data_IF_039521840770
#
_entry.id   IF_039521840770
#
_cell.length_a   1.000
_cell.length_b   1.000
_cell.length_c   1.000
_cell.angle_alpha   90.00
_cell.angle_beta   90.00
_cell.angle_gamma   90.00
#
_symmetry.space_group_name_H-M   'P 1'
#
loop_
_entity.id
_entity.type
_entity.pdbx_description
1 polymer ?
#
# COMPACT_ATOMS: atom_id res chain seq x y z
N UNK A 1 1.51 -23.67 -5.88
CA UNK A 1 1.15 -24.46 -4.60
C UNK A 1 -0.96 -24.44 -4.28
N UNK A 2 -1.40 -24.49 -5.51
CA UNK A 2 -2.81 -24.88 -5.27
C UNK A 2 -3.04 -26.10 -5.17
N UNK A 3 -2.55 -27.40 -5.43
CA UNK A 3 -2.46 -28.73 -5.27
C UNK A 3 -1.72 -28.85 -3.25
N UNK A 4 -0.96 -29.17 -2.96
CA UNK A 4 -0.44 -28.65 -1.97
C UNK A 4 -1.58 -27.96 -1.02
N UNK A 5 -1.90 -26.85 -1.13
CA UNK A 5 -2.73 -26.32 -0.16
C UNK A 5 -4.06 -27.19 -0.13
N UNK A 6 -4.80 -27.85 -1.13
CA UNK A 6 -6.09 -28.63 -1.42
C UNK A 6 -5.59 -30.15 -0.29
N UNK A 7 -4.21 -30.50 -0.31
CA UNK A 7 -3.68 -31.46 0.57
C UNK A 7 -3.68 -31.45 1.59
N UNK A 8 -3.49 -30.32 1.87
CA UNK A 8 -3.42 -30.01 3.52
C UNK A 8 -4.36 -29.76 4.29
N UNK A 9 -5.67 -29.00 3.22
CA UNK A 9 -6.96 -28.94 3.82
C UNK A 9 -6.88 -27.13 3.95
N UNK A 10 -6.14 -26.55 3.76
CA UNK A 10 -5.42 -24.54 3.90
C UNK A 10 -7.21 -24.32 2.42
N UNK A 11 -7.38 -23.65 3.27
CA UNK A 11 -8.22 -22.31 2.33
C UNK A 11 -7.85 -21.24 2.35
N UNK A 12 -7.93 -20.65 1.11
CA UNK A 12 -7.25 -19.59 0.20
C UNK A 12 -8.19 -18.86 0.16
N UNK A 13 -7.82 -17.25 1.05
CA UNK A 13 -8.87 -16.12 0.35
C UNK A 13 -8.42 -15.34 -0.14
N UNK A 14 -8.67 -14.61 -1.07
CA UNK A 14 -7.68 -13.35 -1.61
C UNK A 14 -8.38 -12.30 -2.20
N UNK A 15 -7.97 -11.04 -2.08
CA UNK A 15 -8.53 -9.79 -2.53
C UNK A 15 -7.73 -9.35 -3.97
N UNK A 16 -7.12 -10.38 -4.57
CA UNK A 16 -6.59 -10.17 -5.74
C UNK A 16 -7.89 -10.21 -7.23
N UNK A 17 -9.03 -10.51 -7.03
CA UNK A 17 -10.19 -10.19 -7.92
C UNK A 17 -9.64 -8.91 -8.17
N UNK A 18 -9.76 -7.90 -7.37
CA UNK A 18 -9.03 -6.06 -7.95
C UNK A 18 -10.97 -6.07 -8.46
N UNK A 19 -10.30 -5.67 -10.13
CA UNK A 19 -12.14 -5.03 -10.33
C UNK A 19 -12.93 -6.27 -11.29
N UNK A 20 -12.22 -7.55 -11.29
CA UNK A 20 -13.08 -8.65 -12.00
C UNK A 20 -12.96 -9.75 -10.85
N UNK A 21 -13.41 -9.80 -9.82
CA UNK A 21 -13.42 -11.18 -9.09
C UNK A 21 -14.20 -12.36 -9.94
N UNK A 22 -15.02 -12.37 -10.81
CA UNK A 22 -15.56 -13.12 -11.41
C UNK A 22 -14.88 -13.85 -12.40
N UNK A 23 -14.09 -12.78 -13.25
CA UNK A 23 -13.07 -13.29 -14.20
C UNK A 23 -11.57 -14.24 -13.69
N UNK A 24 -11.07 -13.62 -12.46
CA UNK A 24 -10.27 -14.20 -11.51
C UNK A 24 -10.51 -16.31 -11.23
N UNK A 25 -11.95 -15.68 -10.62
CA UNK A 25 -12.20 -17.35 -10.41
C UNK A 25 -12.36 -18.22 -11.07
N UNK A 26 -12.64 -17.31 -12.38
CA UNK A 26 -12.96 -18.54 -13.45
C UNK A 26 -11.55 -19.32 -13.86
N UNK A 27 -10.95 -18.60 -14.08
CA UNK A 27 -8.81 -18.55 -14.35
C UNK A 27 -8.34 -19.65 -13.01
N UNK A 28 -9.00 -19.92 -11.81
CA UNK A 28 -7.91 -20.59 -10.65
C UNK A 28 -9.22 -21.86 -11.40
N UNK A 29 -10.59 -21.88 -11.20
CA UNK A 29 -11.17 -23.15 -12.09
C UNK A 29 -10.64 -23.84 -12.89
N UNK A 30 -10.25 -23.02 -14.36
CA UNK A 30 -9.24 -23.56 -15.79
C UNK A 30 -8.21 -24.23 -14.90
N UNK A 31 -7.59 -23.31 -13.86
CA UNK A 31 -6.04 -23.87 -13.15
C UNK A 31 -6.61 -25.01 -12.31
N UNK A 32 -8.04 -25.54 -11.68
CA UNK A 32 -8.03 -26.55 -10.92
C UNK A 32 -8.54 -27.73 -11.84
N UNK A 33 -9.05 -27.36 -13.01
CA UNK A 33 -9.17 -28.66 -13.63
C UNK A 33 -8.33 -29.04 -14.48
N UNK A 34 -7.29 -28.12 -14.93
CA UNK A 34 -5.72 -28.62 -15.39
C UNK A 34 -4.85 -29.50 -14.52
N UNK A 35 -5.35 -29.34 -13.60
CA UNK A 35 -4.39 -29.99 -12.14
C UNK A 35 -4.87 -31.28 -12.16
N UNK A 36 -6.36 -31.40 -12.71
CA UNK A 36 -7.08 -32.17 -12.05
C UNK A 36 -7.28 -32.09 -10.23
N UNK A 37 -7.40 -31.67 -9.93
CA UNK A 37 -7.57 -30.88 -8.37
C UNK A 37 -9.14 -30.95 -7.90
N UNK A 38 -9.79 -30.92 -6.96
CA UNK A 38 -11.35 -30.92 -7.02
C UNK A 38 -11.60 -29.67 -5.80
N UNK A 39 -11.01 -28.70 -6.47
CA UNK A 39 -11.06 -27.34 -5.79
C UNK A 39 -12.80 -26.96 -5.89
N UNK A 40 -13.21 -26.26 -4.95
CA UNK A 40 -14.23 -25.46 -4.77
C UNK A 40 -13.87 -23.91 -4.79
N UNK A 41 -14.17 -23.16 -5.77
CA UNK A 41 -13.47 -21.67 -6.14
C UNK A 41 -14.68 -20.90 -6.00
N UNK A 42 -15.22 -19.95 -5.29
CA UNK A 42 -16.07 -19.04 -4.75
C UNK A 42 -15.46 -17.40 -5.37
N UNK A 43 -16.51 -16.58 -4.92
CA UNK A 43 -15.84 -15.31 -5.47
C UNK A 43 -17.55 -14.40 -4.69
N UNK A 44 -16.82 -13.23 -4.39
CA UNK A 44 -17.63 -12.03 -3.52
C UNK A 44 -17.23 -10.40 -4.64
N UNK A 45 -18.34 -10.40 -4.93
CA UNK A 45 -19.44 -9.23 -5.45
C UNK A 45 -19.43 -8.27 -5.00
N UNK A 46 -20.60 -7.23 -5.81
CA UNK A 46 -21.06 -6.06 -4.66
C UNK A 46 -20.65 -4.81 -4.96
N UNK A 47 -19.13 -4.94 -4.80
CA UNK A 47 -18.30 -3.40 -4.58
C UNK A 47 -18.26 -2.70 -5.71
N UNK A 48 -18.38 -2.78 -6.99
CA UNK A 48 -18.58 -2.06 -8.42
C UNK A 48 -19.85 -1.01 -8.32
N UNK A 49 -19.15 0.00 -8.29
CA UNK A 49 -20.03 1.28 -7.99
C UNK A 49 -19.73 2.79 -9.22
N UNK A 50 -19.18 1.55 -10.31
CA UNK A 50 -18.41 2.96 -11.50
C UNK A 50 -19.60 3.00 -12.33
N UNK A 51 -20.49 2.85 -12.63
CA UNK A 51 -21.76 3.29 -12.95
C UNK A 51 -22.39 4.28 -12.46
N UNK A 52 -22.47 4.20 -11.30
CA UNK A 52 -22.46 5.30 -10.36
C UNK A 52 -21.78 6.58 -10.11
N UNK A 53 -20.66 6.46 -10.74
CA UNK A 53 -19.79 7.46 -10.89
C UNK A 53 -19.03 7.81 -12.46
N UNK A 54 -19.84 8.67 -12.66
CA UNK A 54 -19.40 8.92 -14.10
C UNK A 54 -18.16 10.08 -14.41
N UNK A 55 -17.04 9.36 -15.26
CA UNK A 55 -15.73 10.01 -15.68
C UNK A 55 -14.82 9.63 -14.30
N UNK A 56 -15.49 8.58 -13.54
CA UNK A 56 -14.62 7.30 -13.21
C UNK A 56 -13.69 6.51 -13.92
N UNK A 57 -13.06 5.89 -13.87
CA UNK A 57 -12.08 4.64 -14.45
C UNK A 57 -12.50 3.68 -13.58
N UNK A 58 -12.49 3.80 -12.14
CA UNK A 58 -13.18 2.47 -11.29
C UNK A 58 -13.58 3.32 -10.21
N UNK A 59 -14.86 2.63 -9.44
CA UNK A 59 -15.37 2.95 -8.23
C UNK A 59 -15.81 1.74 -7.77
N UNK A 60 -14.88 1.51 -6.39
CA UNK A 60 -15.25 0.08 -5.58
C UNK A 60 -15.36 0.36 -4.17
N UNK A 61 -16.72 -0.02 -3.56
CA UNK A 61 -16.66 0.12 -2.22
C UNK A 61 -15.94 -0.78 -1.65
N UNK A 62 -15.32 -0.47 -0.29
CA UNK A 62 -14.55 -1.81 0.44
C UNK A 62 -15.20 -2.34 1.41
N UNK A 63 -15.82 -3.80 0.63
CA UNK A 63 -16.20 -4.71 1.39
C UNK A 63 -16.14 -5.20 2.86
N UNK A 64 -17.10 -5.74 3.47
CA UNK A 64 -16.43 -6.58 4.47
C UNK A 64 -16.07 -8.29 4.63
N UNK A 65 -16.42 -8.64 5.30
CA UNK A 65 -15.53 -10.17 5.10
C UNK A 65 -16.82 -11.03 5.96
N UNK A 66 -18.44 -10.87 5.47
CA UNK A 66 -18.93 -11.86 5.97
C UNK A 66 -19.76 -12.30 4.30
N UNK A 67 -18.94 -11.55 3.14
CA UNK A 67 -19.69 -12.45 2.04
C UNK A 67 -18.53 -12.97 1.90
N UNK A 68 -16.99 -13.73 2.66
CA UNK A 68 -15.92 -14.24 2.11
C UNK A 68 -16.15 -15.43 3.48
N UNK A 69 -17.14 -15.30 4.80
CA UNK A 69 -17.40 -16.08 5.21
C UNK A 69 -18.38 -17.07 4.92
N UNK A 70 -19.70 -16.57 3.81
CA UNK A 70 -20.79 -17.19 3.71
C UNK A 70 -20.30 -17.71 2.69
N UNK A 71 -18.78 -17.44 1.84
CA UNK A 71 -18.13 -18.51 0.83
C UNK A 71 -17.81 -19.78 1.58
N UNK A 72 -16.95 -19.74 2.61
CA UNK A 72 -16.33 -20.86 3.64
C UNK A 72 -16.96 -21.64 3.73
N UNK A 73 -18.30 -20.82 4.54
CA UNK A 73 -19.60 -21.69 5.24
C UNK A 73 -20.19 -22.48 4.06
N UNK A 74 -20.43 -21.84 2.97
CA UNK A 74 -20.41 -23.04 2.06
C UNK A 74 -20.16 -24.39 1.19
N UNK A 75 -18.60 -24.19 1.48
CA UNK A 75 -17.48 -24.96 1.82
C UNK A 75 -16.69 -24.59 0.78
N UNK A 76 -16.77 -23.27 -0.05
CA UNK A 76 -15.28 -22.96 -0.99
C UNK A 76 -13.83 -23.41 -0.01
N UNK A 77 -13.01 -23.91 -0.99
CA UNK A 77 -11.92 -23.79 -0.51
C UNK A 77 -10.72 -22.89 -1.09
N UNK A 78 -11.65 -22.24 -2.26
CA UNK A 78 -10.42 -20.76 -2.35
C UNK A 78 -11.61 -19.76 -2.45
N UNK A 79 -11.63 -18.59 -2.07
CA UNK A 79 -12.40 -17.50 -2.17
C UNK A 79 -11.66 -16.15 -3.16
N UNK A 80 -12.34 -15.62 -3.76
CA UNK A 80 -11.81 -14.76 -4.35
C UNK A 80 -12.89 -13.57 -4.07
N UNK A 81 -12.37 -12.58 -3.60
CA UNK A 81 -13.25 -11.03 -3.56
C UNK A 81 -13.08 -9.76 -4.61
N UNK A 82 -13.45 -9.04 -4.93
CA UNK A 82 -13.68 -7.51 -5.32
C UNK A 82 -12.64 -7.07 -4.26
N UNK A 83 -13.06 -5.58 -4.05
CA UNK A 83 -12.75 -4.84 -2.89
C UNK A 83 -13.20 -5.00 -1.91
N UNK A 84 -12.48 -5.96 -0.95
CA UNK A 84 -12.55 -5.56 0.51
C UNK A 84 -11.56 -4.84 1.39
N UNK A 85 -11.91 -4.21 2.69
CA UNK A 85 -10.64 -4.24 3.55
C UNK A 85 -9.76 -5.31 3.80
N UNK A 86 -8.40 -4.88 4.24
CA UNK A 86 -7.37 -5.81 4.33
C UNK A 86 -7.87 -6.44 5.49
N UNK A 87 -8.38 -5.99 6.48
CA UNK A 87 -8.52 -7.02 7.46
C UNK A 87 -9.63 -7.88 7.21
N UNK A 88 -10.69 -8.07 7.00
CA UNK A 88 -11.65 -8.81 6.08
C UNK A 88 -11.54 -9.91 5.60
N UNK A 89 -10.12 -9.89 5.35
CA UNK A 89 -9.68 -11.11 4.54
C UNK A 89 -9.03 -12.13 5.91
N UNK A 90 -9.20 -11.57 7.58
CA UNK A 90 -9.14 -11.94 8.69
C UNK A 90 -10.18 -12.15 9.16
N UNK A 91 -11.23 -11.19 9.50
CA UNK A 91 -12.38 -11.41 9.84
C UNK A 91 -13.48 -12.08 9.47
N UNK A 92 -13.18 -12.70 7.81
CA UNK A 92 -14.32 -13.31 7.22
C UNK A 92 -14.35 -14.81 7.72
N UNK A 93 -12.70 -15.06 7.12
CA UNK A 93 -12.59 -16.76 7.77
C UNK A 93 -12.22 -16.75 9.05
N UNK A 94 -12.22 -16.17 10.37
CA UNK A 94 -12.83 -15.91 11.74
C UNK A 94 -14.04 -16.12 11.67
N UNK A 95 -14.76 -15.19 11.11
CA UNK A 95 -16.42 -15.47 11.28
C UNK A 95 -16.98 -16.75 11.09
N UNK A 96 -16.30 -17.06 10.09
CA UNK A 96 -16.62 -18.63 9.39
C UNK A 96 -16.26 -20.04 10.42
N UNK A 97 -14.93 -19.36 10.54
CA UNK A 97 -14.90 -20.60 11.80
C UNK A 97 -15.02 -21.04 13.03
N UNK A 98 -15.61 -19.89 13.34
CA UNK A 98 -15.79 -19.63 15.08
C UNK A 98 -17.29 -19.58 15.23
N UNK A 99 -18.03 -19.26 14.12
CA UNK A 99 -19.49 -18.95 13.99
C UNK A 99 -19.90 -17.60 14.15
N UNK A 100 -19.16 -16.60 14.23
CA UNK A 100 -19.47 -15.06 14.75
C UNK A 100 -20.63 -14.68 13.81
N UNK A 101 -21.27 -13.97 14.30
CA UNK A 101 -22.68 -13.13 14.16
C UNK A 101 -22.18 -11.54 13.79
N UNK A 102 -22.79 -10.31 12.67
CA UNK A 102 -22.10 -9.53 12.51
C UNK A 102 -22.57 -8.62 13.30
N UNK A 103 -22.93 -9.03 14.71
CA UNK A 103 -23.33 -8.53 16.53
C UNK A 103 -22.21 -8.68 17.20
N UNK A 104 -21.18 -9.59 17.15
CA UNK A 104 -20.15 -10.06 17.92
C UNK A 104 -19.27 -8.87 17.48
N UNK A 105 -19.33 -7.85 17.77
CA UNK A 105 -18.35 -6.59 18.21
C UNK A 105 -16.99 -6.59 18.48
N UNK A 106 -17.19 -7.37 19.62
CA UNK A 106 -15.07 -7.79 20.68
C UNK A 106 -15.12 -8.42 19.31
N UNK A 107 -15.22 -9.21 19.32
CA UNK A 107 -14.34 -11.04 18.41
C UNK A 107 -14.25 -10.37 17.01
N UNK A 108 -15.02 -9.41 16.60
CA UNK A 108 -14.71 -9.26 15.27
C UNK A 108 -13.68 -7.48 15.13
N UNK A 109 -13.74 -7.07 16.27
CA UNK A 109 -12.42 -6.20 16.94
C UNK A 109 -11.28 -6.82 16.49
N UNK A 110 -11.38 -7.71 17.47
CA UNK A 110 -10.25 -8.34 17.52
C UNK A 110 -9.41 -9.25 16.43
N UNK A 111 -10.52 -9.96 15.49
CA UNK A 111 -9.64 -10.14 14.13
C UNK A 111 -9.56 -9.04 13.21
N UNK A 112 -10.17 -7.83 13.85
CA UNK A 112 -9.64 -6.51 12.63
C UNK A 112 -8.73 -6.57 13.17
N UNK A 113 -7.81 -6.36 14.25
CA UNK A 113 -6.50 -6.00 15.10
C UNK A 113 -5.47 -6.76 14.40
N UNK A 114 -5.97 -8.41 14.27
CA UNK A 114 -5.09 -9.28 14.40
C UNK A 114 -4.92 -9.30 12.16
N UNK A 115 -6.04 -8.72 11.87
CA UNK A 115 -5.82 -8.57 10.01
C UNK A 115 -5.18 -7.38 10.00
N UNK A 116 -5.34 -6.19 10.89
CA UNK A 116 -4.14 -4.99 10.98
C UNK A 116 -2.98 -5.21 10.88
N UNK A 117 -2.82 -6.50 12.38
CA UNK A 117 -1.18 -6.30 12.18
C UNK A 117 -0.76 -7.62 11.13
N UNK A 118 -1.36 -8.02 10.24
CA UNK A 118 -0.92 -8.98 9.53
C UNK A 118 -0.64 -8.66 7.90
N UNK A 119 -1.26 -7.29 8.17
CA UNK A 119 -1.21 -6.65 6.58
C UNK A 119 0.69 -5.60 6.46
N UNK A 120 0.76 -5.14 5.42
CA UNK A 120 2.00 -4.26 4.78
C UNK A 120 3.30 -5.04 5.12
N UNK A 121 3.20 -6.82 4.92
CA UNK A 121 3.90 -7.36 4.96
C UNK A 121 4.77 -8.03 5.93
N UNK A 122 6.30 -7.53 6.51
CA UNK A 122 6.97 -7.99 7.54
C UNK A 122 6.79 -6.89 8.82
N UNK A 123 6.27 -5.79 8.85
CA UNK A 123 6.38 -5.26 9.74
C UNK A 123 5.91 -5.85 11.15
N UNK A 124 5.30 -6.63 11.72
CA UNK A 124 5.33 -7.33 13.18
C UNK A 124 6.61 -8.19 13.18
N UNK A 125 6.92 -8.40 12.28
CA UNK A 125 8.67 -9.16 12.29
C UNK A 125 9.97 -8.53 12.31
N UNK A 126 9.58 -6.95 12.38
CA UNK A 126 10.88 -6.19 12.16
C UNK A 126 10.76 -5.45 11.20
N UNK A 127 10.44 -5.85 9.93
CA UNK A 127 10.57 -4.78 8.75
C UNK A 127 9.58 -3.13 9.19
N UNK A 128 11.05 -2.04 8.79
CA UNK A 128 10.35 -0.61 9.08
C UNK A 128 10.60 -0.33 10.40
N UNK A 129 10.91 -1.22 10.88
CA UNK A 129 11.17 -0.94 12.79
C UNK A 129 12.17 0.15 13.15
N UNK A 130 11.67 1.41 13.56
CA UNK A 130 12.52 2.48 14.01
C UNK A 130 13.86 1.92 14.98
N UNK A 131 13.01 0.72 15.40
CA UNK A 131 14.22 0.77 16.85
C UNK A 131 14.68 -0.40 16.07
N UNK A 132 15.75 -0.90 15.25
CA UNK A 132 16.03 -2.07 14.87
C UNK A 132 17.72 -1.91 15.07
N UNK A 133 18.15 -1.25 15.59
CA UNK A 133 19.45 -1.20 16.41
C UNK A 133 19.38 -1.83 17.60
N UNK A 134 18.64 -2.11 18.21
CA UNK A 134 18.16 -2.57 19.71
C UNK A 134 18.39 -4.30 19.00
N UNK A 135 18.24 -4.55 18.26
CA UNK A 135 18.33 -6.24 17.46
C UNK A 135 19.51 -6.08 17.22
N UNK A 136 20.31 -7.91 17.08
CA UNK A 136 21.06 -7.91 16.04
C UNK A 136 20.64 -8.11 14.41
N UNK A 137 21.60 -7.12 13.67
CA UNK A 137 21.29 -7.24 12.41
C UNK A 137 21.28 -8.34 11.79
N UNK A 138 21.69 -9.32 11.60
CA UNK A 138 21.57 -10.84 11.21
C UNK A 138 20.45 -10.98 11.27
N UNK A 139 20.03 -11.39 12.11
CA UNK A 139 18.42 -11.40 12.45
C UNK A 139 17.24 -10.32 11.98
N UNK A 140 17.55 -9.76 11.61
CA UNK A 140 16.96 -7.98 10.67
C UNK A 140 17.26 -8.14 8.94
N UNK A 141 17.96 -8.84 8.29
CA UNK A 141 18.65 -9.19 7.02
C UNK A 141 17.44 -9.70 6.48
N UNK A 142 16.75 -10.42 6.81
CA UNK A 142 15.11 -11.27 5.95
C UNK A 142 14.18 -11.89 6.75
N UNK A 143 13.31 -10.94 7.56
CA UNK A 143 12.26 -10.55 8.23
C UNK A 143 11.39 -11.67 7.68
N UNK A 144 10.38 -12.31 8.05
CA UNK A 144 9.49 -13.81 7.58
C UNK A 144 7.94 -13.07 7.55
N UNK A 145 7.56 -13.44 7.21
CA UNK A 145 6.31 -13.22 7.00
C UNK A 145 5.66 -13.35 8.10
N UNK A 146 4.92 -12.65 9.02
CA UNK A 146 4.34 -13.16 10.43
C UNK A 146 2.68 -13.84 9.99
N UNK A 147 2.34 -14.45 10.69
CA UNK A 147 1.13 -15.66 10.85
C UNK A 147 0.57 -15.06 12.27
N UNK A 148 -0.55 -15.20 12.28
CA UNK A 148 -1.80 -14.84 13.71
C UNK A 148 -2.01 -16.35 13.91
N UNK A 149 -2.09 -16.89 15.13
CA UNK A 149 -2.85 -17.60 16.02
C UNK A 149 -4.09 -17.10 16.57
N UNK A 150 -5.06 -17.07 15.90
CA UNK A 150 -6.70 -16.71 16.04
C UNK A 150 -7.48 -17.60 17.16
N UNK A 151 -7.89 -16.80 18.07
CA UNK A 151 -8.97 -17.37 19.11
C UNK A 151 -10.47 -17.02 18.90
N UNK A 152 -11.44 -17.15 19.30
CA UNK A 152 -12.77 -17.62 19.48
C UNK A 152 -13.11 -16.52 20.06
N UNK A 153 -12.47 -15.82 21.16
CA UNK A 153 -12.74 -15.03 21.78
C UNK A 153 -12.20 -13.37 21.13
N UNK A 154 -12.11 -13.88 20.05
CA UNK A 154 -11.23 -12.90 19.64
C UNK A 154 -9.66 -12.41 19.65
N UNK A 155 -9.03 -12.83 20.37
CA UNK A 155 -7.53 -12.52 20.91
C UNK A 155 -6.40 -13.16 19.62
N UNK A 156 -5.51 -12.95 19.72
CA UNK A 156 -4.31 -13.33 18.60
C UNK A 156 -3.17 -13.64 19.92
N UNK A 157 -2.35 -14.85 18.86
CA UNK A 157 -0.64 -14.49 18.74
C UNK A 157 -0.21 -14.54 17.49
N UNK A 158 0.65 -13.73 17.65
CA UNK A 158 1.50 -13.02 16.49
C UNK A 158 2.96 -13.44 16.53
N UNK A 159 3.03 -14.14 15.42
CA UNK A 159 4.31 -14.98 15.67
C UNK A 159 5.07 -15.22 14.50
N UNK A 160 5.76 -15.90 13.77
CA UNK A 160 6.32 -16.24 11.99
C UNK A 160 6.67 -17.37 12.47
N UNK A 161 7.21 -17.94 11.14
CA UNK A 161 7.24 -19.73 10.59
C UNK A 161 9.06 -19.18 11.52
N UNK A 162 9.18 -20.81 12.10
CA UNK A 162 10.58 -21.40 12.28
C UNK A 162 11.59 -21.01 11.07
N UNK A 163 12.88 -21.53 11.18
CA UNK A 163 14.00 -20.72 10.99
C UNK A 163 13.85 -19.36 9.87
N UNK A 164 12.69 -18.68 10.10
CA UNK A 164 12.94 -17.40 9.18
C UNK A 164 13.47 -16.43 10.11
N UNK A 165 14.16 -14.84 9.41
CA UNK A 165 14.42 -13.94 10.27
C UNK A 165 13.39 -13.22 10.67
N UNK A 166 13.89 -11.85 11.32
CA UNK A 166 13.00 -11.04 12.19
C UNK A 166 13.00 -11.26 13.66
N UNK A 167 12.30 -10.00 14.18
CA UNK A 167 12.27 -10.12 15.51
C UNK A 167 9.96 -10.24 15.87
N UNK A 168 9.92 -10.58 16.73
CA UNK A 168 8.32 -10.46 17.18
C UNK A 168 8.43 -10.40 18.25
N UNK A 169 8.27 -8.90 19.07
CA UNK A 169 8.32 -8.39 20.31
C UNK A 169 7.00 -7.71 20.38
N UNK A 170 6.64 -7.29 21.86
CA UNK A 170 5.52 -6.13 21.77
C UNK A 170 5.97 -4.43 21.27
N UNK A 171 7.48 -4.58 20.58
CA UNK A 171 7.64 -3.36 20.29
C UNK A 171 7.19 -3.19 18.59
N UNK A 172 7.44 -4.28 18.01
CA UNK A 172 7.53 -4.26 16.50
C UNK A 172 5.87 -4.71 16.15
N UNK A 173 5.36 -4.93 17.09
CA UNK A 173 4.00 -5.29 17.37
C UNK A 173 2.99 -4.12 17.33
N UNK A 174 3.41 -3.26 18.43
CA UNK A 174 2.99 -1.54 18.54
C UNK A 174 3.04 -0.65 17.44
N UNK A 175 4.38 -1.13 17.01
CA UNK A 175 4.59 0.03 15.36
C UNK A 175 4.04 -0.71 14.24
N UNK A 176 3.22 -1.57 14.23
CA UNK A 176 2.40 -2.03 13.67
C UNK A 176 1.26 -1.85 13.68
N UNK A 177 0.95 -1.56 15.19
CA UNK A 177 -0.34 -1.76 15.47
C UNK A 177 -1.08 -0.04 15.13
N UNK A 178 -0.22 0.90 15.42
CA UNK A 178 0.15 2.16 15.00
C UNK A 178 -0.02 3.09 13.25
N UNK A 179 0.51 1.77 12.25
CA UNK A 179 0.82 1.87 11.33
C UNK A 179 -0.78 2.54 10.36
N UNK A 180 -0.19 3.46 9.61
CA UNK A 180 -2.02 4.07 8.78
C UNK A 180 -2.99 4.62 9.80
N UNK A 181 -2.44 4.63 11.08
CA UNK A 181 -3.82 4.88 12.25
C UNK A 181 -4.08 6.59 12.18
N UNK A 182 -5.33 7.00 12.22
CA UNK A 182 -5.43 8.34 12.60
C UNK A 182 -5.99 8.48 13.55
N UNK A 183 -6.55 7.62 14.56
CA UNK A 183 -6.81 7.78 16.20
C UNK A 183 -7.18 6.38 16.52
N UNK A 184 -8.06 6.58 17.79
CA UNK A 184 -8.17 5.33 18.82
C UNK A 184 -9.39 4.48 18.14
N UNK A 185 -10.30 5.07 17.35
CA UNK A 185 -11.48 4.49 16.67
C UNK A 185 -10.60 3.76 14.64
N UNK A 186 -11.02 3.16 14.95
CA UNK A 186 -10.66 2.73 13.54
C UNK A 186 -11.95 2.22 13.02
N UNK A 187 -12.25 2.55 12.14
CA UNK A 187 -13.69 2.15 11.04
C UNK A 187 -13.36 1.51 10.23
N UNK A 188 -14.24 0.03 10.60
CA UNK A 188 -14.24 -0.79 9.00
C UNK A 188 -15.59 -1.51 9.04
N UNK A 189 -16.31 -2.12 7.79
CA UNK A 189 -16.86 -2.22 7.18
C UNK A 189 -17.75 -3.46 8.61
N UNK A 190 -16.82 -4.37 9.12
CA UNK A 190 -17.16 -5.12 9.70
C UNK A 190 -17.54 -4.79 11.22
N UNK A 191 -16.94 -3.80 11.64
CA UNK A 191 -16.63 -3.12 12.89
C UNK A 191 -16.12 -1.89 13.26
N UNK A 192 -16.38 -1.07 14.04
CA UNK A 192 -15.72 -0.17 14.21
C UNK A 192 -14.79 -0.41 15.53
N UNK A 193 -13.13 -0.66 15.25
CA UNK A 193 -12.35 -1.06 16.64
C UNK A 193 -11.77 -0.35 17.25
N UNK A 194 -11.72 -0.51 18.45
CA UNK A 194 -11.38 0.45 19.39
C UNK A 194 -9.73 -0.04 19.92
N UNK A 195 -8.62 0.72 19.06
CA UNK A 195 -7.40 0.43 19.08
C UNK A 195 -6.66 1.01 20.49
N UNK A 196 -7.59 2.09 21.42
CA UNK A 196 -6.91 2.11 22.57
C UNK A 196 -7.29 1.12 23.69
N UNK A 197 -8.26 -0.23 23.21
CA UNK A 197 -8.65 -1.17 24.59
C UNK A 197 -7.57 -2.43 24.21
N UNK A 198 -7.08 -2.00 23.14
CA UNK A 198 -5.90 -3.43 22.87
C UNK A 198 -4.72 -3.55 24.01
N UNK A 199 -4.65 -4.78 24.68
CA UNK A 199 -3.08 -5.02 24.96
C UNK A 199 -2.20 -6.33 24.86
N UNK A 200 -1.39 -5.41 24.75
CA UNK A 200 0.22 -6.48 24.24
C UNK A 200 1.36 -7.36 24.86
N UNK A 201 1.22 -8.16 25.12
CA UNK A 201 2.21 -8.86 26.10
C UNK A 201 3.09 -9.91 25.37
N UNK A 202 4.07 -9.79 26.10
CA UNK A 202 5.25 -11.11 25.69
C UNK A 202 4.06 -12.60 26.11
N UNK A 203 4.39 -13.46 24.95
CA UNK A 203 3.75 -14.81 24.92
C UNK A 203 4.61 -15.94 24.59
N UNK A 204 6.35 -15.60 24.70
CA UNK A 204 7.22 -16.59 24.10
C UNK A 204 8.48 -15.94 23.34
N UNK A 205 9.36 -16.37 23.20
CA UNK A 205 10.18 -15.97 22.12
C UNK A 205 9.70 -15.90 20.97
N UNK A 206 9.76 -14.71 20.16
CA UNK A 206 9.10 -14.51 18.62
C UNK A 206 7.69 -14.49 18.95
N UNK A 207 6.55 -13.97 20.07
CA UNK A 207 4.96 -14.80 20.02
C UNK A 207 4.97 -13.40 21.23
N UNK A 208 3.77 -12.74 20.65
CA UNK A 208 3.83 -11.55 21.09
C UNK A 208 1.53 -12.04 21.78
N UNK A 209 1.52 -11.80 22.40
CA UNK A 209 -0.40 -11.85 22.64
C UNK A 209 -1.25 -10.44 22.54
N UNK A 210 -2.01 -10.12 21.92
CA UNK A 210 -2.90 -9.20 21.42
C UNK A 210 -3.90 -9.68 22.16
N UNK A 211 -4.79 -9.07 22.92
CA UNK A 211 -5.50 -8.78 23.77
C UNK A 211 -6.85 -7.52 24.15
N UNK A 212 -8.34 -8.23 24.38
CA UNK A 212 -8.67 -6.83 25.34
C UNK A 212 -9.45 -5.72 24.15
N UNK A 213 -9.21 -5.77 22.64
CA UNK A 213 -9.75 -5.23 21.70
C UNK A 213 -11.33 -5.13 22.10
N UNK A 214 -12.02 -4.08 21.99
CA UNK A 214 -13.27 -3.71 21.78
C UNK A 214 -14.05 -3.13 20.61
N UNK A 215 -15.03 -3.71 20.31
CA UNK A 215 -15.77 -2.95 19.42
C UNK A 215 -17.50 -2.73 19.54
N UNK A 216 -17.10 -1.30 18.44
CA UNK A 216 -18.45 -0.74 18.50
C UNK A 216 -18.83 -0.88 16.79
N UNK A 217 -20.65 -0.72 16.86
CA UNK A 217 -21.22 -0.74 15.78
C UNK A 217 -20.09 -0.09 14.33
N UNK A 218 -20.35 -1.61 12.88
CA UNK A 218 -19.62 -0.83 11.92
C UNK A 218 -20.47 0.87 11.39
N UNK A 219 -19.54 1.81 11.05
CA UNK A 219 -20.14 3.27 10.01
C UNK A 219 -21.66 2.81 9.46
N UNK A 220 -22.48 4.00 9.41
CA UNK A 220 -23.71 3.59 8.31
C UNK A 220 -22.75 3.27 6.89
N UNK A 221 -21.64 3.88 6.12
CA UNK A 221 -21.50 4.54 5.36
C UNK A 221 -20.35 3.35 4.76
N UNK A 222 -19.67 2.91 3.50
CA UNK A 222 -18.91 2.38 3.43
C UNK A 222 -17.85 3.77 2.39
N UNK A 223 -16.32 3.26 2.67
CA UNK A 223 -15.19 4.09 1.90
C UNK A 223 -15.62 3.51 0.50
N UNK A 224 -15.63 4.17 -0.31
CA UNK A 224 -15.27 4.17 -2.07
C UNK A 224 -14.36 4.58 -2.29
N UNK A 225 -13.39 3.64 -3.08
CA UNK A 225 -11.81 4.60 -3.63
C UNK A 225 -12.68 4.89 -5.42
N UNK A 226 -12.52 6.04 -5.57
CA UNK A 226 -12.92 6.22 -7.01
C UNK A 226 -11.33 6.62 -7.18
N UNK A 227 -11.36 6.40 -8.59
CA UNK A 227 -10.00 5.94 -9.34
C UNK A 227 -10.33 6.94 -10.87
N UNK A 228 -9.73 7.94 -10.82
CA UNK A 228 -10.15 8.83 -12.33
C UNK A 228 -8.54 9.44 -12.65
N UNK A 229 -8.90 9.52 -14.10
CA UNK A 229 -7.26 10.49 -14.20
C UNK A 229 -7.10 11.90 -13.95
N UNK A 230 -6.16 12.04 -13.13
CA UNK A 230 -5.75 13.42 -13.01
C UNK A 230 -5.23 14.58 -14.14
N UNK A 231 -4.52 13.88 -15.28
CA UNK A 231 -4.28 14.21 -16.25
C UNK A 231 -3.06 13.75 -17.05
N UNK A 232 -2.30 14.87 -17.30
CA UNK A 232 -0.43 14.56 -17.21
C UNK A 232 -0.21 15.13 -16.48
N UNK A 233 1.08 14.22 -16.19
CA UNK A 233 2.53 14.75 -15.65
C UNK A 233 3.81 14.52 -16.35
N UNK A 234 4.92 15.75 -16.17
CA UNK A 234 6.01 15.34 -16.67
C UNK A 234 6.89 15.62 -14.77
N UNK A 235 7.94 14.98 -15.34
CA UNK A 235 8.99 15.36 -13.94
C UNK A 235 10.62 15.96 -14.75
N UNK A 236 11.26 16.36 -14.39
CA UNK A 236 13.19 16.06 -14.58
C UNK A 236 13.55 16.71 -12.97
N UNK A 237 14.71 16.21 -13.03
CA UNK A 237 15.69 16.75 -11.99
C UNK A 237 17.45 17.26 -11.80
N UNK A 238 17.12 18.06 -12.16
CA UNK A 238 18.17 18.56 -12.37
C UNK A 238 19.52 18.59 -11.02
N UNK A 239 20.42 18.09 -11.61
CA UNK A 239 21.87 18.23 -10.43
C UNK A 239 22.57 19.34 -10.63
N UNK A 240 22.39 19.92 -9.25
CA UNK A 240 23.25 21.40 -9.15
C UNK A 240 24.43 20.77 -8.36
N UNK A 241 25.60 20.49 -9.43
CA UNK A 241 27.11 20.81 -9.05
C UNK A 241 27.46 21.16 -7.60
N UNK A 242 28.26 21.20 -6.83
CA UNK A 242 29.41 22.38 -6.22
C UNK A 242 28.47 23.76 -5.64
N UNK A 243 29.21 24.75 -6.12
CA UNK A 243 28.38 26.14 -5.32
C UNK A 243 27.69 26.86 -5.70
N UNK A 244 27.26 27.86 -5.09
CA UNK A 244 25.94 28.35 -5.42
C UNK A 244 24.68 27.66 -5.89
N UNK A 245 24.75 26.84 -5.02
CA UNK A 245 23.21 25.80 -5.49
C UNK A 245 21.29 26.94 -5.85
N UNK A 246 21.27 27.79 -4.89
CA UNK A 246 20.33 28.38 -4.66
C UNK A 246 20.56 29.62 -6.32
N UNK A 247 21.50 30.01 -6.20
CA UNK A 247 21.66 30.68 -7.76
C UNK A 247 21.25 29.77 -8.74
N UNK A 248 22.17 28.74 -9.02
CA UNK A 248 21.84 27.70 -9.80
C UNK A 248 20.58 27.51 -10.06
N UNK A 249 19.83 27.12 -9.10
CA UNK A 249 18.45 26.92 -8.75
C UNK A 249 17.53 27.99 -9.45
N UNK A 250 17.85 29.39 -9.04
CA UNK A 250 16.78 30.70 -9.63
C UNK A 250 17.48 30.54 -11.20
N UNK A 251 18.34 30.34 -11.56
CA UNK A 251 18.68 30.93 -12.95
C UNK A 251 17.96 29.95 -13.66
N UNK A 252 18.01 27.95 -13.69
CA UNK A 252 17.24 27.25 -14.17
C UNK A 252 15.33 27.43 -13.87
N UNK A 253 14.87 27.82 -12.90
CA UNK A 253 13.88 28.25 -12.92
C UNK A 253 13.38 29.30 -13.85
N UNK A 254 13.98 30.06 -14.08
CA UNK A 254 13.72 31.64 -14.84
C UNK A 254 13.73 31.18 -16.02
N UNK A 255 14.83 30.40 -16.40
CA UNK A 255 14.98 30.10 -18.07
C UNK A 255 14.46 29.09 -18.07
N UNK A 256 13.62 28.20 -17.68
CA UNK A 256 12.14 27.39 -18.02
C UNK A 256 11.15 28.00 -17.92
N UNK A 257 10.82 29.04 -17.45
CA UNK A 257 9.33 29.84 -17.05
C UNK A 257 9.74 30.79 -18.55
N UNK A 258 10.96 31.30 -18.72
CA UNK A 258 11.02 31.81 -19.90
C UNK A 258 10.73 31.15 -21.07
N UNK A 259 11.05 29.70 -21.33
CA UNK A 259 11.19 28.99 -22.58
C UNK A 259 9.84 28.29 -22.58
N UNK A 260 9.06 28.24 -21.45
CA UNK A 260 8.04 27.63 -21.65
C UNK A 260 6.63 28.75 -22.04
N UNK A 261 6.88 29.72 -21.50
CA UNK A 261 6.51 30.93 -22.13
C UNK A 261 6.28 31.57 -23.02
N UNK A 262 6.97 31.69 -23.56
CA UNK A 262 7.58 32.00 -25.34
C UNK A 262 6.97 30.71 -26.19
N UNK A 263 6.79 29.74 -25.62
CA UNK A 263 6.46 27.95 -26.50
C UNK A 263 4.71 28.42 -26.35
N UNK A 264 4.35 29.45 -25.19
CA UNK A 264 2.61 29.44 -25.17
C UNK A 264 2.13 27.58 -24.25
N UNK A 265 3.03 27.06 -23.82
CA UNK A 265 2.97 25.76 -23.41
C UNK A 265 3.04 25.97 -21.62
N UNK A 266 2.98 27.05 -20.90
CA UNK A 266 2.98 27.13 -19.50
C UNK A 266 1.92 25.97 -18.56
N UNK A 267 2.42 24.86 -17.91
CA UNK A 267 1.68 24.21 -17.47
C UNK A 267 0.59 24.94 -16.71
N UNK A 268 -0.27 24.01 -16.20
CA UNK A 268 -1.14 24.74 -15.47
C UNK A 268 -0.52 24.48 -14.02
N UNK A 269 0.21 23.33 -13.44
CA UNK A 269 0.98 22.86 -12.26
C UNK A 269 2.02 22.78 -12.39
N UNK A 270 3.45 23.97 -11.85
CA UNK A 270 4.52 23.80 -11.65
C UNK A 270 4.71 23.38 -10.02
N UNK A 271 5.46 22.62 -10.02
CA UNK A 271 6.33 22.33 -8.27
C UNK A 271 7.72 22.33 -8.71
N UNK A 272 7.99 22.94 -7.92
CA UNK A 272 9.71 22.65 -7.49
C UNK A 272 10.10 22.33 -6.26
N UNK A 273 11.20 21.49 -5.84
CA UNK A 273 11.53 21.04 -4.84
C UNK A 273 13.25 21.11 -4.78
N UNK A 274 13.82 21.83 -3.83
CA UNK A 274 15.14 21.86 -3.87
C UNK A 274 15.79 20.77 -2.71
N UNK A 275 16.20 19.63 -2.92
CA UNK A 275 16.81 19.13 -2.28
C UNK A 275 18.29 18.53 -1.77
N UNK A 276 18.58 18.91 -0.40
CA UNK A 276 20.24 19.22 -0.34
C UNK A 276 20.63 18.43 0.23
N UNK A 277 21.30 17.31 -0.70
CA UNK A 277 22.55 16.39 -0.48
C UNK A 277 23.77 16.47 -0.17
N UNK A 278 24.29 17.87 -0.91
CA UNK A 278 25.51 18.63 -0.87
C UNK A 278 25.69 19.09 0.39
N UNK A 279 27.67 18.65 0.47
CA UNK A 279 27.88 19.09 1.76
C UNK A 279 29.29 20.08 1.01
N UNK A 280 29.79 20.63 1.86
CA UNK A 280 31.25 21.37 1.69
C UNK A 280 32.18 20.50 1.61
N UNK A 281 33.17 20.98 0.49
CA UNK A 281 34.69 20.03 0.29
C UNK A 281 34.33 18.47 0.42
N UNK A 282 33.09 18.33 -0.61
CA UNK A 282 33.10 16.61 -0.80
C UNK A 282 33.98 16.32 -1.47
N UNK A 283 33.58 14.62 -1.25
CA UNK A 283 34.87 13.73 -2.19
C UNK A 283 34.57 13.36 -2.94
N UNK A 284 33.00 13.34 -3.75
CA UNK A 284 32.48 12.89 -5.11
C UNK A 284 31.58 14.23 -5.48
N UNK A 285 31.36 13.60 -6.70
CA UNK A 285 30.40 14.66 -7.60
C UNK A 285 28.87 14.69 -6.66
N UNK A 286 28.45 13.46 -6.54
CA UNK A 286 27.20 13.20 -6.13
C UNK A 286 27.19 13.78 -4.52
N UNK A 287 28.08 13.58 -3.80
CA UNK A 287 28.08 14.53 -2.65
C UNK A 287 28.36 15.74 -2.00
N UNK A 288 28.80 16.56 -3.22
CA UNK A 288 28.81 17.77 -3.55
C UNK A 288 27.17 18.74 -4.53
N UNK A 289 26.78 17.71 -4.82
CA UNK A 289 25.61 17.97 -5.89
C UNK A 289 24.06 17.88 -4.69
N UNK A 290 23.63 19.40 -4.98
CA UNK A 290 21.82 19.20 -4.49
C UNK A 290 20.80 18.58 -5.80
N UNK A 291 19.60 17.99 -5.33
CA UNK A 291 18.83 18.03 -6.48
C UNK A 291 17.88 18.95 -6.60
N UNK A 292 17.51 19.79 -7.92
CA UNK A 292 16.52 20.35 -7.81
C UNK A 292 15.27 19.75 -8.80
N UNK A 293 14.01 19.54 -8.16
CA UNK A 293 12.79 18.39 -8.86
C UNK A 293 12.35 19.49 -9.44
N UNK A 294 11.61 19.20 -10.24
CA UNK A 294 10.72 19.79 -11.20
C UNK A 294 9.80 18.85 -11.57
N UNK A 295 8.24 19.05 -10.76
CA UNK A 295 6.95 18.45 -11.55
C UNK A 295 5.88 19.43 -12.21
N UNK A 296 5.48 19.24 -13.66
CA UNK A 296 4.58 19.83 -13.96
C UNK A 296 3.18 18.99 -13.88
N UNK A 297 2.22 19.37 -14.12
CA UNK A 297 0.68 18.71 -14.12
C UNK A 297 0.14 19.84 -15.05
N UNK A 298 -0.76 19.07 -16.03
CA UNK A 298 -1.58 19.59 -17.12
C UNK A 298 -2.78 18.47 -17.43
N UNK A 299 -3.93 19.46 -17.95
CA UNK A 299 -5.09 18.45 -18.62
C UNK A 299 -4.56 17.94 -19.90
N UNK A 300 -3.97 18.81 -20.71
CA UNK A 300 -3.44 18.97 -22.29
C UNK A 300 -2.10 18.08 -21.91
N UNK A 301 -1.83 16.72 -22.63
CA UNK A 301 -0.66 16.20 -22.74
C UNK A 301 0.70 16.87 -23.62
N UNK A 302 0.16 17.59 -24.23
CA UNK A 302 0.92 18.55 -25.16
C UNK A 302 2.00 19.87 -24.00
N UNK A 303 1.38 19.89 -23.05
CA UNK A 303 1.52 21.55 -22.17
C UNK A 303 2.38 20.61 -21.41
N UNK A 304 2.43 18.83 -20.71
CA UNK A 304 3.63 18.75 -20.39
C UNK A 304 4.49 17.94 -21.12
N UNK A 305 4.73 17.92 -22.66
CA UNK A 305 5.03 17.33 -23.43
C UNK A 305 6.36 17.64 -24.10
N UNK A 306 6.98 17.92 -25.32
CA UNK A 306 7.90 17.63 -26.14
C UNK A 306 8.37 19.36 -25.68
N UNK A 307 7.16 20.29 -25.40
CA UNK A 307 7.27 21.69 -25.30
C UNK A 307 7.92 21.47 -23.94
N UNK A 308 8.31 21.22 -23.20
CA UNK A 308 8.49 21.02 -21.59
C UNK A 308 9.89 20.20 -21.62
N UNK A 309 9.69 19.01 -22.39
CA UNK A 309 11.26 18.50 -22.24
C UNK A 309 12.41 18.92 -22.83
N UNK A 310 11.89 19.84 -24.59
CA UNK A 310 12.66 20.47 -25.00
C UNK A 310 13.18 21.39 -24.48
N UNK A 311 12.57 22.36 -23.75
CA UNK A 311 12.34 23.32 -23.11
C UNK A 311 13.33 23.42 -21.51
N UNK A 312 13.84 21.96 -21.35
CA UNK A 312 14.54 21.42 -20.03
C UNK A 312 16.05 20.81 -20.42
N UNK A 313 15.82 20.35 -21.72
CA UNK A 313 17.30 19.31 -22.43
C UNK A 313 18.17 20.67 -23.15
N UNK A 314 17.35 21.59 -23.60
CA UNK A 314 17.84 23.05 -24.48
C UNK A 314 18.68 23.64 -23.03
N UNK A 315 18.94 23.84 -22.23
CA UNK A 315 19.32 23.83 -21.32
C UNK A 315 20.44 23.58 -20.73
N UNK A 316 20.97 22.27 -21.45
CA UNK A 316 22.42 21.75 -21.32
C UNK A 316 23.37 22.20 -21.16
N UNK A 317 23.69 22.82 -22.50
CA UNK A 317 24.98 23.53 -22.81
C UNK A 317 24.55 25.10 -22.79
N UNK A 318 23.79 25.69 -22.55
CA UNK A 318 23.04 27.09 -22.06
C UNK A 318 22.99 27.31 -20.93
N UNK A 319 23.21 26.63 -19.49
CA UNK A 319 22.61 26.87 -18.63
C UNK A 319 23.22 27.19 -17.37
N UNK A 320 23.45 26.64 -16.52
CA UNK A 320 24.78 26.69 -15.07
C UNK A 320 25.26 25.86 -15.42
N UNK A 321 27.16 26.07 -14.84
CA UNK A 321 28.16 25.22 -14.76
C UNK A 321 27.83 24.02 -14.28
N UNK A 322 28.18 23.01 -14.60
CA UNK A 322 27.88 21.84 -14.54
C UNK A 322 26.42 20.85 -14.58
N UNK A 323 25.94 21.62 -15.34
CA UNK A 323 24.23 20.89 -16.14
C UNK A 323 24.62 19.35 -15.83
N UNK A 324 23.80 18.51 -15.35
CA UNK A 324 23.59 17.44 -16.20
C UNK A 324 22.15 17.04 -15.12
N UNK A 325 21.54 15.68 -15.52
CA UNK A 325 20.03 15.49 -14.93
C UNK A 325 20.55 14.01 -14.75
N UNK A 326 19.35 13.29 -13.80
CA UNK A 326 19.64 11.94 -13.30
C UNK A 326 18.76 11.25 -14.79
N UNK A 327 18.30 11.37 -15.99
CA UNK A 327 17.88 11.17 -16.58
C UNK A 327 17.21 11.93 -17.85
N UNK A 328 17.11 11.63 -18.80
CA UNK A 328 16.31 12.70 -19.71
C UNK A 328 14.74 12.88 -19.38
N UNK A 329 14.42 14.10 -19.69
CA UNK A 329 13.04 14.01 -19.23
C UNK A 329 12.13 13.53 -20.08
N UNK A 330 11.41 12.29 -19.79
CA UNK A 330 10.08 11.40 -20.23
C UNK A 330 9.18 12.44 -21.42
N UNK A 331 7.77 11.17 -21.55
CA UNK A 331 7.12 12.08 -22.14
C UNK A 331 6.46 12.17 -21.57
N UNK A 332 5.32 13.10 -21.44
CA UNK A 332 4.05 13.59 -20.14
C UNK A 332 2.97 12.14 -19.75
N UNK A 333 3.44 11.81 -18.61
CA UNK A 333 2.07 10.46 -18.63
C UNK A 333 1.13 11.04 -17.53
N UNK A 334 0.08 10.04 -18.22
CA UNK A 334 -0.80 10.22 -17.32
C UNK A 334 -1.13 9.71 -15.73
N UNK A 335 -1.62 10.38 -14.76
CA UNK A 335 -1.66 10.01 -13.56
C UNK A 335 -3.10 9.66 -13.00
N UNK A 336 -3.11 8.65 -11.97
CA UNK A 336 -4.59 8.59 -10.98
C UNK A 336 -4.63 9.63 -10.12
N UNK A 337 -5.59 10.00 -10.04
CA UNK A 337 -6.24 10.68 -8.50
C UNK A 337 -7.19 9.77 -7.94
#
# INVERSE_FOLDING_TARGET
CLGLAHERGVRIVANAGGLNPAGLAARVRELADRLGLPVRVAHVEGDDLTASHPGGLAAHAYLGGFGIAACLSAGADVVVTGRVTDASLVTGPAAAHFGWRPDDWDRLAGATVAGHLLECGAQVTGGNYAFFADHALDRLRHPGFPLAELHDDGSAVLTKHPGTGGVVDTGTVTAQLLYETGGARYAGPDVTARLDTVRLREDGPDRVRVEGARGEAPPPTLKVGVNRLGGFRNEVTFVLTGLDIERKAELVRRQLDDALRAAERAPAEVRWDLVRTDRPDADTEETASALLRLVVRDRDPEAVGRAFSGAAVELALAGYPGFHVLAPPGKGAPYGV
#
